data_IF_228645140095
#
_entry.id   IF_228645140095
#
_cell.length_a   1.000
_cell.length_b   1.000
_cell.length_c   1.000
_cell.angle_alpha   90.00
_cell.angle_beta   90.00
_cell.angle_gamma   90.00
#
_symmetry.space_group_name_H-M   'P 1'
#
loop_
_entity.id
_entity.type
_entity.pdbx_description
1 polymer ?
#
# COMPACT_ATOMS: atom_id res chain seq x y z
N UNK A 1 -42.73 -42.94 23.70
CA UNK A 1 -43.04 -41.85 22.35
C UNK A 1 -42.42 -40.66 23.41
N UNK A 2 -41.44 -39.91 22.72
CA UNK A 2 -41.14 -38.79 22.42
C UNK A 2 -39.54 -38.63 22.15
N UNK A 3 -39.37 -38.50 20.81
CA UNK A 3 -38.34 -38.07 20.13
C UNK A 3 -38.11 -36.34 19.72
N UNK A 4 -37.06 -35.92 20.49
CA UNK A 4 -36.60 -34.35 20.11
C UNK A 4 -35.49 -34.81 18.89
N UNK A 5 -36.21 -33.99 18.20
CA UNK A 5 -35.25 -33.44 16.86
C UNK A 5 -33.94 -31.94 17.60
N UNK A 6 -33.63 -31.99 17.65
CA UNK A 6 -32.35 -30.85 17.16
C UNK A 6 -32.02 -30.47 16.28
N UNK A 7 -32.87 -29.62 15.86
CA UNK A 7 -32.50 -29.04 14.27
C UNK A 7 -31.00 -27.97 14.34
N UNK A 8 -30.15 -28.40 13.86
CA UNK A 8 -28.83 -27.51 13.87
C UNK A 8 -28.96 -26.94 12.67
N UNK A 9 -28.92 -25.70 13.05
CA UNK A 9 -29.41 -24.34 11.84
C UNK A 9 -27.58 -23.97 11.79
N UNK A 10 -27.68 -24.86 10.83
CA UNK A 10 -25.94 -24.39 10.07
C UNK A 10 -26.34 -22.39 9.61
N UNK A 11 -25.34 -21.74 10.23
CA UNK A 11 -25.31 -20.13 9.70
C UNK A 11 -24.24 -20.26 8.80
N UNK A 12 -24.97 -20.20 7.57
CA UNK A 12 -23.68 -19.87 6.16
C UNK A 12 -23.17 -18.04 6.71
N UNK A 13 -22.11 -18.16 7.05
CA UNK A 13 -21.01 -16.75 6.55
C UNK A 13 -20.84 -16.26 5.44
N UNK A 14 -21.67 -15.46 4.58
CA UNK A 14 -21.19 -15.35 2.92
C UNK A 14 -19.81 -14.72 2.98
N UNK A 15 -19.01 -15.30 2.20
CA UNK A 15 -17.89 -15.44 2.10
C UNK A 15 -17.76 -13.70 1.65
N UNK A 16 -17.15 -12.66 1.68
CA UNK A 16 -17.06 -11.80 0.91
C UNK A 16 -15.95 -12.01 -0.47
N UNK A 17 -16.84 -11.89 -1.44
CA UNK A 17 -16.91 -11.57 -2.67
C UNK A 17 -15.92 -10.33 -3.22
N UNK A 18 -14.34 -10.15 -3.10
CA UNK A 18 -13.79 -10.02 -3.40
C UNK A 18 -13.82 -9.08 -4.57
N UNK A 19 -14.18 -8.07 -4.78
CA UNK A 19 -14.80 -7.45 -6.24
C UNK A 19 -13.60 -7.42 -6.84
N UNK A 20 -13.67 -7.82 -8.30
CA UNK A 20 -11.97 -7.10 -9.01
C UNK A 20 -11.72 -5.32 -9.33
N UNK A 21 -13.02 -4.78 -9.16
CA UNK A 21 -13.15 -3.62 -9.09
C UNK A 21 -12.17 -2.64 -7.99
N UNK A 22 -12.23 -3.50 -6.38
CA UNK A 22 -12.16 -2.90 -5.48
C UNK A 22 -10.56 -2.90 -5.41
N UNK A 23 -9.75 -4.14 -5.96
CA UNK A 23 -8.58 -4.27 -5.86
C UNK A 23 -8.00 -3.24 -6.72
N UNK A 24 -8.68 -2.82 -7.97
CA UNK A 24 -7.97 -1.84 -9.23
C UNK A 24 -8.08 -0.37 -8.45
N UNK A 25 -9.43 -0.12 -8.12
CA UNK A 25 -9.89 1.18 -7.61
C UNK A 25 -7.96 0.94 -6.06
N UNK A 26 -8.01 0.19 -5.47
CA UNK A 26 -6.89 0.58 -4.46
C UNK A 26 -5.70 0.87 -5.16
N UNK A 27 -5.26 0.04 -6.09
CA UNK A 27 -4.13 0.33 -7.21
C UNK A 27 -3.80 1.52 -7.65
N UNK A 28 -5.03 2.31 -8.33
CA UNK A 28 -5.40 3.36 -8.99
C UNK A 28 -4.86 4.56 -7.69
N UNK A 29 -5.40 4.46 -6.60
CA UNK A 29 -5.64 5.23 -5.20
C UNK A 29 -3.78 4.94 -4.87
N UNK A 30 -3.48 4.26 -4.90
CA UNK A 30 -1.87 4.15 -4.58
C UNK A 30 -1.12 4.78 -5.37
N UNK A 31 -1.18 4.22 -6.58
CA UNK A 31 -0.48 4.97 -7.97
C UNK A 31 -0.19 6.17 -7.81
N UNK A 32 -1.50 6.56 -7.48
CA UNK A 32 -1.66 8.43 -7.69
C UNK A 32 -0.81 8.98 -6.33
N UNK A 33 -1.07 8.75 -5.60
CA UNK A 33 -0.98 9.20 -3.98
C UNK A 33 0.69 8.82 -3.71
N UNK A 34 0.73 7.62 -3.91
CA UNK A 34 2.44 6.89 -3.35
C UNK A 34 3.33 7.04 -4.78
N UNK A 35 3.02 6.50 -5.73
CA UNK A 35 3.80 6.27 -7.02
C UNK A 35 4.20 7.66 -7.76
N UNK A 36 3.20 8.39 -8.16
CA UNK A 36 3.16 9.35 -9.37
C UNK A 36 3.60 10.82 -8.35
N UNK A 37 2.61 11.11 -6.98
CA UNK A 37 3.25 12.08 -6.27
C UNK A 37 4.43 11.91 -6.04
N UNK A 38 5.52 11.56 -5.41
CA UNK A 38 6.65 11.17 -4.90
C UNK A 38 7.36 10.52 -5.76
N UNK A 39 7.14 10.18 -6.83
CA UNK A 39 8.48 9.68 -7.84
C UNK A 39 8.17 9.88 -9.06
N UNK A 40 6.58 9.67 -9.85
CA UNK A 40 6.56 9.85 -11.30
C UNK A 40 6.44 11.04 -11.80
N UNK A 41 6.17 12.02 -11.37
CA UNK A 41 5.92 13.23 -11.86
C UNK A 41 7.31 14.12 -11.30
N UNK A 42 7.90 13.90 -10.12
CA UNK A 42 9.00 14.19 -9.85
C UNK A 42 10.88 14.06 -10.19
N UNK A 43 10.56 12.97 -10.45
CA UNK A 43 11.87 12.09 -11.28
C UNK A 43 11.56 11.68 -12.55
N UNK A 44 10.52 11.04 -12.74
CA UNK A 44 10.86 10.11 -13.82
C UNK A 44 10.17 11.08 -15.32
N UNK A 45 9.01 12.01 -15.04
CA UNK A 45 8.32 13.04 -16.22
C UNK A 45 9.48 13.82 -16.78
N UNK A 46 10.36 14.11 -15.30
CA UNK A 46 11.39 15.02 -16.21
C UNK A 46 11.86 14.64 -17.44
N UNK A 47 12.43 13.02 -17.79
CA UNK A 47 12.81 12.75 -18.92
C UNK A 47 12.17 11.93 -19.86
N UNK A 48 11.08 11.27 -19.19
CA UNK A 48 10.35 10.66 -19.73
C UNK A 48 8.74 11.29 -20.53
N UNK A 49 8.83 12.39 -21.08
CA UNK A 49 8.03 13.32 -22.07
C UNK A 49 8.28 13.32 -23.08
N UNK A 50 7.49 13.89 -23.68
CA UNK A 50 7.48 14.68 -25.23
C UNK A 50 8.50 15.93 -24.80
N UNK A 51 9.23 15.53 -25.89
CA UNK A 51 10.39 17.04 -26.21
C UNK A 51 11.21 16.81 -24.51
N UNK A 52 11.40 15.67 -23.99
CA UNK A 52 12.23 15.41 -23.06
C UNK A 52 13.73 14.42 -23.42
N UNK A 53 14.61 14.63 -22.72
CA UNK A 53 16.06 13.49 -23.21
C UNK A 53 15.56 11.76 -23.59
N UNK A 54 14.32 11.47 -22.86
CA UNK A 54 14.13 9.97 -23.25
C UNK A 54 12.38 10.25 -23.71
N UNK A 55 12.40 10.81 -24.70
CA UNK A 55 11.09 11.16 -25.46
C UNK A 55 11.05 9.52 -26.82
N UNK A 56 11.95 8.96 -27.00
CA UNK A 56 12.17 8.31 -28.33
C UNK A 56 12.17 6.66 -27.18
N UNK A 57 11.88 6.81 -25.97
CA UNK A 57 11.40 5.37 -24.98
C UNK A 57 10.47 4.75 -24.65
N UNK A 58 10.55 3.83 -25.01
CA UNK A 58 8.90 3.20 -25.17
C UNK A 58 8.27 3.38 -23.73
N UNK A 59 8.57 4.13 -22.68
CA UNK A 59 8.39 4.31 -21.06
C UNK A 59 7.74 5.94 -21.72
N UNK A 60 7.00 6.56 -21.85
CA UNK A 60 6.68 8.03 -22.23
C UNK A 60 5.16 8.19 -21.08
N UNK A 61 5.58 9.04 -20.50
CA UNK A 61 4.51 9.86 -19.74
C UNK A 61 4.09 11.26 -19.88
N UNK A 62 2.53 11.53 -19.57
CA UNK A 62 1.93 12.63 -19.69
C UNK A 62 1.78 13.65 -18.47
N UNK A 63 2.00 14.41 -18.71
CA UNK A 63 2.35 16.14 -17.87
C UNK A 63 0.83 16.22 -17.32
N UNK A 64 0.38 16.05 -16.36
CA UNK A 64 -1.13 16.24 -15.63
C UNK A 64 -1.07 17.65 -15.22
N UNK A 65 0.14 18.36 -15.17
CA UNK A 65 -0.40 19.75 -14.92
C UNK A 65 -0.68 20.27 -16.63
N UNK A 66 -0.78 19.84 -17.54
CA UNK A 66 -0.61 20.49 -18.84
C UNK A 66 -2.09 19.61 -19.33
N UNK A 67 -2.51 18.80 -18.61
CA UNK A 67 -3.33 17.96 -19.19
C UNK A 67 -4.99 18.35 -19.30
N UNK A 68 -5.92 17.93 -20.60
CA UNK A 68 -7.32 18.42 -20.68
C UNK A 68 -7.79 17.07 -19.94
N UNK A 69 -7.39 16.02 -19.70
CA UNK A 69 -8.29 15.07 -19.23
C UNK A 69 -7.26 14.10 -17.65
N UNK A 70 -7.06 14.88 -17.13
CA UNK A 70 -6.19 14.03 -15.78
C UNK A 70 -6.33 12.83 -15.74
N UNK A 71 -7.60 12.90 -15.70
CA UNK A 71 -7.97 10.82 -15.11
C UNK A 71 -7.47 10.31 -16.53
N UNK A 72 -7.27 10.54 -17.32
CA UNK A 72 -7.22 9.87 -18.54
C UNK A 72 -5.85 9.49 -18.58
N UNK A 73 -5.01 10.54 -18.53
CA UNK A 73 -3.71 10.85 -18.45
C UNK A 73 -2.37 10.15 -17.50
N UNK A 74 -3.67 10.10 -15.96
CA UNK A 74 -3.22 9.40 -14.76
C UNK A 74 -3.02 8.18 -15.25
N UNK A 75 -4.35 7.13 -15.61
CA UNK A 75 -4.24 6.19 -16.55
C UNK A 75 -3.30 5.75 -17.51
N UNK A 76 -3.17 6.36 -18.36
CA UNK A 76 -1.94 6.58 -19.21
C UNK A 76 -0.85 5.60 -18.32
N UNK A 77 0.01 6.99 -18.18
CA UNK A 77 0.71 6.84 -17.26
C UNK A 77 0.71 5.62 -15.87
N UNK A 78 0.11 5.04 -15.57
CA UNK A 78 0.01 4.23 -14.19
C UNK A 78 0.21 2.76 -15.20
N UNK A 79 -0.46 2.58 -16.59
CA UNK A 79 -0.32 1.51 -17.70
C UNK A 79 1.35 1.39 -18.04
N UNK A 80 1.31 2.87 -18.18
CA UNK A 80 3.20 3.01 -18.55
C UNK A 80 3.95 2.31 -17.63
N UNK A 81 3.95 2.43 -16.54
CA UNK A 81 4.69 2.18 -14.83
C UNK A 81 4.21 0.65 -15.00
N UNK A 82 3.39 0.26 -15.22
CA UNK A 82 3.02 -1.25 -14.90
C UNK A 82 3.65 -2.17 -15.65
N UNK A 83 3.75 -1.27 -17.18
CA UNK A 83 4.38 -2.37 -18.71
C UNK A 83 5.94 -2.41 -18.03
N UNK A 84 6.35 -1.68 -17.62
CA UNK A 84 7.59 -1.51 -17.46
C UNK A 84 8.11 -2.61 -15.94
N UNK A 85 7.10 -2.31 -14.74
CA UNK A 85 6.98 -3.17 -13.41
C UNK A 85 6.80 -4.63 -13.68
N UNK A 86 6.14 -5.16 -14.96
CA UNK A 86 6.15 -6.88 -15.30
C UNK A 86 7.26 -7.12 -16.54
N UNK A 87 8.13 -6.40 -17.09
CA UNK A 87 9.13 -6.67 -17.48
C UNK A 87 10.19 -6.93 -16.93
N UNK A 88 10.50 -8.27 -16.41
CA UNK A 88 11.57 -8.83 -15.85
C UNK A 88 12.35 -9.13 -16.84
N UNK A 89 13.93 -8.57 -16.16
CA UNK A 89 15.28 -9.55 -17.00
C UNK A 89 15.73 -10.81 -16.15
N UNK A 90 15.74 -10.94 -15.32
CA UNK A 90 15.97 -11.87 -14.62
C UNK A 90 14.83 -12.71 -13.49
N UNK A 91 14.79 -13.83 -13.47
CA UNK A 91 13.69 -14.03 -11.83
C UNK A 91 13.53 -12.86 -10.52
N UNK A 92 12.09 -12.71 -10.57
CA UNK A 92 12.04 -11.61 -9.57
C UNK A 92 12.63 -10.09 -9.39
N UNK A 93 13.30 -10.47 -10.91
CA UNK A 93 13.75 -8.82 -11.10
C UNK A 93 13.47 -7.77 -12.21
N UNK A 94 12.16 -6.78 -11.54
CA UNK A 94 11.79 -5.97 -12.55
C UNK A 94 12.88 -4.68 -13.13
N UNK A 95 12.55 -5.16 -14.42
CA UNK A 95 13.52 -3.84 -15.33
C UNK A 95 12.60 -2.45 -14.98
N UNK A 96 11.79 -1.79 -14.35
CA UNK A 96 11.60 -1.04 -13.57
C UNK A 96 12.86 -0.39 -12.91
N UNK A 97 12.68 -1.28 -11.57
CA UNK A 97 13.39 -1.50 -10.65
C UNK A 97 15.60 -1.22 -10.33
N UNK A 98 15.58 -1.73 -11.65
CA UNK A 98 17.08 -2.35 -12.09
C UNK A 98 17.42 -0.99 -13.02
N UNK A 99 16.10 -0.48 -13.87
CA UNK A 99 16.36 0.93 -14.60
C UNK A 99 17.05 2.09 -13.57
N UNK A 100 16.10 2.06 -12.82
CA UNK A 100 16.22 3.68 -11.65
C UNK A 100 17.73 3.39 -10.68
N UNK A 101 18.21 2.22 -10.20
CA UNK A 101 19.29 1.97 -9.64
C UNK A 101 20.17 2.31 -10.63
N UNK A 102 20.09 2.28 -12.05
CA UNK A 102 21.31 1.86 -12.66
C UNK A 102 21.88 0.72 -13.16
N UNK A 103 21.37 -0.49 -12.61
CA UNK A 103 22.07 -1.49 -12.82
C UNK A 103 21.51 -2.36 -14.05
N UNK A 104 20.43 -1.45 -15.27
CA UNK A 104 20.70 -1.71 -16.13
C UNK A 104 20.94 -0.24 -17.10
N UNK A 105 21.51 -0.10 -18.32
CA UNK A 105 21.72 0.87 -18.91
C UNK A 105 20.58 1.75 -19.31
N UNK A 106 20.66 3.18 -18.07
CA UNK A 106 19.26 3.93 -18.62
C UNK A 106 19.21 5.42 -19.35
N UNK A 107 20.54 5.54 -19.38
CA UNK A 107 20.99 6.78 -20.43
C UNK A 107 21.26 7.71 -19.43
N UNK A 108 20.43 8.30 -18.42
CA UNK A 108 20.53 9.16 -17.72
C UNK A 108 21.36 8.57 -16.10
N UNK A 109 22.25 7.55 -16.14
CA UNK A 109 22.36 6.84 -14.90
C UNK A 109 21.55 6.48 -13.91
N UNK A 110 22.21 6.22 -12.51
CA UNK A 110 21.17 6.20 -11.53
C UNK A 110 20.24 7.29 -11.31
N UNK A 111 19.17 6.81 -11.15
CA UNK A 111 18.34 8.17 -10.33
C UNK A 111 17.49 8.06 -9.49
N UNK A 112 17.58 6.84 -8.91
CA UNK A 112 16.77 6.39 -7.29
C UNK A 112 18.11 5.71 -6.79
N UNK A 113 18.52 5.73 -5.32
CA UNK A 113 19.16 5.08 -4.62
C UNK A 113 18.63 3.82 -4.04
N UNK A 114 18.95 2.72 -4.03
CA UNK A 114 18.64 0.96 -3.76
C UNK A 114 18.26 1.29 -2.57
N UNK A 115 18.41 2.00 -1.51
CA UNK A 115 17.68 1.87 0.05
C UNK A 115 16.76 3.34 0.41
N UNK A 116 16.65 3.97 -0.90
CA UNK A 116 15.91 5.19 -0.62
C UNK A 116 14.47 5.33 -0.63
N UNK A 117 13.58 5.88 -0.05
CA UNK A 117 12.20 6.10 -0.07
C UNK A 117 11.29 5.67 -0.90
N UNK A 118 11.76 6.60 -1.88
CA UNK A 118 11.21 6.42 -3.59
C UNK A 118 11.79 5.11 -3.80
N UNK A 119 12.52 4.41 -3.76
CA UNK A 119 12.78 3.37 -4.58
C UNK A 119 12.10 2.26 -3.37
N UNK A 120 11.58 2.14 -2.63
CA UNK A 120 11.15 1.26 -1.57
C UNK A 120 9.15 1.72 -2.15
N UNK A 121 8.93 2.77 -2.48
CA UNK A 121 8.08 3.12 -3.29
C UNK A 121 7.20 2.31 -4.47
N UNK A 122 8.42 2.30 -5.40
CA UNK A 122 8.78 1.82 -6.53
C UNK A 122 8.38 0.48 -6.23
N UNK A 123 9.39 -0.25 -5.40
CA UNK A 123 9.38 -1.51 -4.89
C UNK A 123 7.88 -2.46 -4.95
N UNK A 124 7.32 -1.58 -3.35
CA UNK A 124 5.84 -1.67 -3.47
C UNK A 124 5.29 -1.57 -4.60
N UNK A 125 4.88 -0.91 -5.42
CA UNK A 125 4.31 -0.67 -6.76
C UNK A 125 4.46 -1.98 -7.24
N UNK A 126 5.66 -2.64 -7.90
CA UNK A 126 6.17 -3.93 -8.68
C UNK A 126 5.38 -5.18 -8.05
N UNK A 127 5.97 -4.80 -6.25
CA UNK A 127 4.85 -6.07 -5.63
C UNK A 127 3.51 -6.23 -6.34
N UNK A 128 2.72 -5.23 -5.56
CA UNK A 128 1.30 -5.16 -6.17
C UNK A 128 0.99 -5.56 -7.26
N UNK A 129 1.63 -5.00 -8.41
CA UNK A 129 1.37 -5.48 -9.61
C UNK A 129 1.29 -7.06 -9.93
N UNK A 130 2.62 -7.73 -9.31
CA UNK A 130 3.18 -9.03 -9.55
C UNK A 130 2.79 -9.70 -8.26
N UNK A 131 1.51 -9.37 -7.98
CA UNK A 131 1.21 -10.38 -6.55
C UNK A 131 -0.23 -10.69 -7.02
N UNK A 132 -0.83 -11.65 -7.03
CA UNK A 132 -1.91 -12.42 -7.49
C UNK A 132 -3.02 -11.22 -6.26
N UNK A 133 -4.41 -11.15 -7.26
CA UNK A 133 -5.28 -10.28 -6.14
C UNK A 133 -6.23 -10.95 -5.17
N UNK A 134 -5.77 -12.59 -5.22
CA UNK A 134 -6.08 -13.35 -4.08
C UNK A 134 -5.30 -13.85 -3.08
N UNK A 135 -3.43 -13.19 -3.27
CA UNK A 135 -2.87 -13.62 -2.55
C UNK A 135 -3.33 -12.40 -0.95
N UNK A 136 -4.10 -13.28 -0.11
CA UNK A 136 -3.94 -13.04 1.33
C UNK A 136 -2.53 -12.20 1.69
N UNK A 137 -2.82 -11.23 2.49
CA UNK A 137 -1.59 -11.02 2.94
C UNK A 137 -1.00 -12.06 3.75
N UNK A 138 0.18 -12.25 3.42
CA UNK A 138 1.01 -13.55 4.51
C UNK A 138 1.00 -12.68 5.74
N UNK A 139 0.24 -12.35 6.73
CA UNK A 139 0.30 -12.06 7.98
C UNK A 139 0.46 -13.42 8.47
N UNK A 140 1.53 -13.76 8.69
CA UNK A 140 2.33 -15.20 9.31
C UNK A 140 1.99 -14.78 10.58
N UNK A 141 0.69 -15.37 11.48
CA UNK A 141 0.09 -14.66 12.86
C UNK A 141 1.23 -16.28 13.33
N UNK A 142 2.13 -16.00 14.25
CA UNK A 142 3.18 -16.90 14.80
C UNK A 142 2.11 -17.03 16.00
N UNK A 143 1.53 -18.12 15.93
CA UNK A 143 0.34 -18.69 16.89
C UNK A 143 0.94 -19.08 18.14
N UNK A 144 2.45 -18.89 18.19
CA UNK A 144 3.12 -18.71 19.57
C UNK A 144 3.15 -17.32 19.85
N UNK A 145 3.15 -16.38 19.25
CA UNK A 145 3.68 -14.99 18.98
C UNK A 145 2.98 -14.27 20.76
N UNK A 146 3.84 -13.72 21.28
CA UNK A 146 2.70 -13.46 22.67
C UNK A 146 1.80 -12.07 22.38
N UNK A 147 0.80 -12.41 23.25
CA UNK A 147 -0.61 -10.88 22.68
C UNK A 147 0.33 -9.41 23.01
N UNK A 148 -0.54 -8.82 21.90
CA UNK A 148 0.62 -7.49 21.52
C UNK A 148 0.85 -6.94 22.63
N UNK A 149 0.23 -6.72 23.78
CA UNK A 149 -0.03 -6.10 24.81
C UNK A 149 1.19 -6.44 26.35
N UNK A 150 1.34 -8.03 25.52
CA UNK A 150 2.23 -9.17 26.45
C UNK A 150 3.03 -8.19 27.61
N UNK A 151 3.83 -6.99 27.24
CA UNK A 151 4.95 -6.45 28.29
C UNK A 151 4.23 -5.27 28.44
N UNK A 152 2.83 -4.77 28.17
CA UNK A 152 1.83 -3.65 28.89
C UNK A 152 1.36 -4.08 29.92
N UNK A 153 1.77 -3.30 31.14
CA UNK A 153 1.14 -3.32 32.79
C UNK A 153 -0.43 -2.71 32.65
N UNK A 154 -1.22 -2.83 32.44
CA UNK A 154 -2.83 -2.16 32.83
C UNK A 154 -2.54 -1.76 34.01
N UNK A 155 -3.30 -0.26 34.30
CA UNK A 155 -3.49 0.63 35.38
C UNK A 155 -4.20 -0.38 36.27
N UNK A 156 -4.07 -0.22 37.38
CA UNK A 156 -5.73 -0.85 38.41
C UNK A 156 -6.46 0.17 38.61
N UNK A 157 -7.89 0.29 38.92
CA UNK A 157 -8.63 0.35 38.75
C UNK A 157 -8.48 2.19 39.72
N UNK A 158 -8.03 2.01 40.47
CA UNK A 158 -8.16 3.27 41.46
C UNK A 158 -7.13 4.28 40.60
N UNK A 159 -5.67 3.76 39.93
CA UNK A 159 -4.89 4.88 39.11
C UNK A 159 -5.52 5.23 37.80
N UNK A 160 -6.74 4.06 37.22
CA UNK A 160 -7.16 4.34 35.96
C UNK A 160 -8.26 5.18 36.51
N UNK A 161 -9.40 5.47 37.43
CA UNK A 161 -10.29 6.35 37.98
C UNK A 161 -9.24 7.74 37.90
N UNK A 162 -8.48 8.22 38.62
CA UNK A 162 -7.53 9.17 39.00
C UNK A 162 -6.79 9.62 37.33
N UNK A 163 -6.56 8.88 36.38
CA UNK A 163 -5.98 9.69 35.23
C UNK A 163 -7.13 9.95 34.73
N UNK A 164 -8.59 9.37 34.44
CA UNK A 164 -9.93 9.43 33.99
C UNK A 164 -10.33 10.57 34.32
N UNK A 165 -10.31 11.16 35.71
CA UNK A 165 -10.78 12.68 36.37
C UNK A 165 -9.78 13.42 36.08
N UNK A 166 -8.73 13.22 36.27
CA UNK A 166 -7.85 14.41 35.87
C UNK A 166 -7.73 14.84 34.29
N UNK A 167 -8.36 14.12 33.43
CA UNK A 167 -7.93 14.09 32.14
C UNK A 167 -9.18 14.57 31.52
N UNK A 168 -10.42 14.56 31.98
CA UNK A 168 -11.99 14.97 31.93
C UNK A 168 -12.28 16.11 32.88
N UNK A 169 -12.02 15.95 33.95
CA UNK A 169 -12.05 17.44 35.27
C UNK A 169 -11.63 17.60 35.40
N UNK A 170 -10.29 17.87 35.51
CA UNK A 170 -9.34 19.11 35.79
C UNK A 170 -9.16 18.55 37.14
N UNK A 171 -9.26 17.64 38.21
CA UNK A 171 -9.79 17.57 39.40
C UNK A 171 -9.11 15.65 39.79
N UNK A 172 -8.85 15.85 41.32
CA UNK A 172 -8.77 14.35 41.34
C UNK A 172 -9.88 13.46 41.97
N UNK A 173 -10.20 12.34 42.03
CA UNK A 173 -11.26 11.34 42.02
C UNK A 173 -11.87 11.89 43.67
N UNK A 174 -13.71 12.26 43.68
CA UNK A 174 -13.63 12.39 44.84
C UNK A 174 -13.91 10.93 45.54
N UNK A 175 -14.30 10.86 46.67
CA UNK A 175 -14.65 9.59 47.50
C UNK A 175 -15.42 8.47 46.70
N UNK A 176 -16.75 9.62 46.41
CA UNK A 176 -17.69 8.53 45.81
C UNK A 176 -17.29 8.39 44.11
N UNK A 177 -16.18 8.53 43.84
CA UNK A 177 -15.71 8.20 42.36
C UNK A 177 -14.67 7.01 42.87
N UNK A 178 -14.09 6.42 43.83
CA UNK A 178 -13.24 5.36 44.10
C UNK A 178 -13.77 4.35 45.09
#
# INVERSE_FOLDING_TARGET
MIAVLASFFLLTIPGQSTNPVQVASSLDTFFQKEVWAKVGERTCLQCHKPGGEAEDSKFLLRDLKRSQDQAGDLKHNREAFTRMAKMEVEVHQSRLLLKVVGKLKHGGKEQLKPDSVEYRVLADFVTRINTPANTKPDFVLDKNAPPFFHSVKMLDDRQLVRRITLSLAGRLPSDSEL
#
